data_IF_004246063237
#
_entry.id   IF_004246063237
#
_cell.length_a   1.000
_cell.length_b   1.000
_cell.length_c   1.000
_cell.angle_alpha   90.00
_cell.angle_beta   90.00
_cell.angle_gamma   90.00
#
_symmetry.space_group_name_H-M   'P 1'
#
loop_
_entity.id
_entity.type
_entity.pdbx_description
1 polymer ?
#
# COMPACT_ATOMS: atom_id res chain seq x y z
N UNK A 1 6.09 6.53 -0.82
CA UNK A 1 4.97 7.25 0.12
C UNK A 1 5.43 8.66 0.50
N UNK A 2 4.62 9.55 0.75
CA UNK A 2 5.02 11.16 1.36
C UNK A 2 3.72 11.36 2.20
N UNK A 3 4.05 12.27 3.12
CA UNK A 3 3.17 13.15 3.93
C UNK A 3 3.08 14.45 3.29
N UNK A 4 2.07 15.29 3.09
CA UNK A 4 1.85 16.91 2.44
C UNK A 4 1.30 17.34 3.52
N UNK A 5 1.76 18.44 3.85
CA UNK A 5 1.16 19.92 4.63
C UNK A 5 -0.53 20.21 3.55
N UNK A 6 -1.48 19.87 4.27
CA UNK A 6 -2.91 20.16 3.45
C UNK A 6 -2.85 21.94 3.18
N UNK A 7 -2.35 22.27 3.46
CA UNK A 7 -2.51 24.23 3.66
C UNK A 7 -1.48 25.08 2.78
N UNK A 8 -0.26 24.14 2.78
CA UNK A 8 1.24 24.79 1.99
C UNK A 8 1.57 23.85 0.95
N UNK A 9 1.57 22.58 0.98
CA UNK A 9 1.41 21.83 -0.01
C UNK A 9 3.10 21.22 0.12
N UNK A 10 3.94 21.74 1.48
CA UNK A 10 4.71 21.17 1.94
C UNK A 10 5.07 19.86 1.96
N UNK A 11 6.56 18.89 1.52
CA UNK A 11 6.63 17.58 2.21
C UNK A 11 7.13 17.86 3.38
N UNK A 12 5.76 17.04 4.35
CA UNK A 12 6.36 16.73 5.67
C UNK A 12 7.50 15.72 5.99
N UNK A 13 7.60 14.44 4.95
CA UNK A 13 8.12 13.03 5.06
C UNK A 13 8.05 12.69 3.33
N UNK A 14 9.28 12.06 2.94
CA UNK A 14 9.23 10.97 1.78
C UNK A 14 9.78 9.49 2.96
N UNK A 15 9.23 8.29 2.07
CA UNK A 15 9.52 7.16 2.14
C UNK A 15 9.72 6.61 1.06
N UNK A 16 10.90 5.99 0.43
CA UNK A 16 11.01 5.06 -0.55
C UNK A 16 10.33 4.37 -0.10
N UNK A 17 9.78 3.39 -1.42
CA UNK A 17 9.37 1.91 -1.40
C UNK A 17 10.04 1.22 -1.31
N UNK A 18 10.27 0.15 -0.26
CA UNK A 18 11.49 -0.45 0.24
C UNK A 18 11.69 -2.14 -0.46
N UNK A 19 10.88 -2.09 -1.84
CA UNK A 19 10.90 -3.39 -2.38
C UNK A 19 11.20 -2.59 -4.29
N UNK A 20 11.62 -1.38 -3.92
CA UNK A 20 12.62 -0.69 -4.86
C UNK A 20 11.19 -0.75 -6.12
N UNK A 21 10.21 -0.31 -5.63
CA UNK A 21 9.11 -0.87 -6.98
C UNK A 21 8.18 0.54 -6.51
N UNK A 22 6.84 0.38 -7.41
CA UNK A 22 5.89 1.60 -7.18
C UNK A 22 4.62 1.26 -6.15
N UNK A 23 4.41 2.34 -5.86
CA UNK A 23 2.98 2.12 -4.86
C UNK A 23 1.58 2.83 -6.08
N UNK A 24 1.10 2.29 -6.73
CA UNK A 24 0.43 3.04 -7.74
C UNK A 24 -1.20 3.03 -7.08
N UNK A 25 -1.41 1.98 -5.83
CA UNK A 25 -3.00 2.33 -5.44
C UNK A 25 -2.75 3.68 -4.17
N UNK A 26 -3.96 4.40 -3.97
CA UNK A 26 -4.42 5.06 -3.24
C UNK A 26 -4.16 4.31 -1.79
N UNK A 27 -3.72 5.51 -1.10
CA UNK A 27 -3.35 5.06 0.72
C UNK A 27 -4.03 4.96 1.68
N UNK A 28 -4.44 4.17 2.64
CA UNK A 28 -5.64 4.34 3.61
C UNK A 28 -4.92 4.48 4.85
N UNK A 29 -5.83 5.19 5.43
CA UNK A 29 -4.75 6.07 7.17
C UNK A 29 -6.14 5.47 8.40
N UNK A 30 -5.73 4.36 9.03
CA UNK A 30 -6.87 4.38 10.25
C UNK A 30 -5.90 4.32 11.29
N UNK A 31 -6.15 4.91 12.29
CA UNK A 31 -5.93 4.99 13.80
C UNK A 31 -4.24 5.20 13.81
N UNK A 32 -3.87 6.20 12.88
CA UNK A 32 -2.76 6.98 12.70
C UNK A 32 -2.01 6.47 12.07
N UNK A 33 -2.24 5.08 11.32
CA UNK A 33 -1.48 3.95 10.47
C UNK A 33 -1.57 4.00 9.05
N UNK A 34 -0.58 4.42 8.34
CA UNK A 34 -1.09 4.85 7.04
C UNK A 34 -0.61 3.38 6.38
N UNK A 35 -1.41 2.62 5.45
CA UNK A 35 -1.19 1.39 5.11
C UNK A 35 -1.37 1.56 3.20
N UNK A 36 -0.25 0.94 2.51
CA UNK A 36 0.41 1.36 1.30
C UNK A 36 0.33 0.13 0.56
N UNK A 37 -0.27 -0.74 -1.05
CA UNK A 37 0.54 -1.71 -1.17
C UNK A 37 1.27 -1.17 -2.32
N UNK A 38 2.02 -2.34 -2.64
CA UNK A 38 3.39 -2.47 -4.31
C UNK A 38 3.21 -3.21 -4.60
N UNK A 39 2.97 -2.93 -6.33
CA UNK A 39 2.91 -3.72 -7.30
C UNK A 39 4.16 -5.12 -8.07
N UNK A 40 5.27 -4.71 -6.57
CA UNK A 40 6.32 -5.80 -6.14
C UNK A 40 5.78 -7.45 -6.76
N UNK A 41 6.14 -7.86 -7.26
CA UNK A 41 6.13 -8.98 -7.25
C UNK A 41 5.27 -10.40 -6.30
N UNK A 42 5.89 -9.88 -4.83
CA UNK A 42 5.43 -10.46 -3.16
C UNK A 42 4.42 -9.74 -3.18
N UNK A 43 3.93 -8.40 -3.64
CA UNK A 43 2.74 -7.42 -3.20
C UNK A 43 2.96 -6.87 -1.88
N UNK A 44 4.06 -6.34 -1.37
CA UNK A 44 4.56 -5.73 -0.16
C UNK A 44 3.19 -4.86 0.49
N UNK A 45 2.70 -4.92 1.85
CA UNK A 45 2.00 -4.00 2.44
C UNK A 45 2.73 -3.55 3.20
N UNK A 46 2.46 -2.40 3.16
CA UNK A 46 3.70 -1.62 4.46
C UNK A 46 2.56 -0.74 5.21
N UNK A 47 2.62 -1.31 6.31
CA UNK A 47 1.93 -0.21 7.21
C UNK A 47 3.10 0.87 7.86
N UNK A 48 2.95 2.15 8.26
CA UNK A 48 3.52 3.30 8.39
C UNK A 48 3.10 4.28 9.62
N UNK A 49 3.69 5.14 10.25
CA UNK A 49 3.35 5.66 11.22
C UNK A 49 2.88 7.34 10.70
N UNK A 50 1.70 7.28 10.47
CA UNK A 50 1.38 8.57 9.19
C UNK A 50 2.27 10.00 9.23
N UNK A 51 2.40 10.24 10.64
CA UNK A 51 3.34 11.61 10.98
C UNK A 51 4.63 11.81 10.70
N UNK A 52 5.28 10.49 10.67
CA UNK A 52 7.14 10.65 10.59
C UNK A 52 6.80 9.88 9.15
N UNK A 53 6.54 8.84 8.90
CA UNK A 53 6.43 7.96 7.31
C UNK A 53 7.36 6.48 7.93
N UNK A 54 7.60 6.65 8.89
CA UNK A 54 8.02 5.36 9.46
C UNK A 54 7.55 4.10 9.22
N UNK A 55 8.19 2.94 8.84
CA UNK A 55 7.75 1.79 8.50
C UNK A 55 7.47 0.87 9.91
N UNK A 56 6.38 0.82 10.49
CA UNK A 56 5.70 -0.08 11.39
C UNK A 56 6.06 -1.69 10.83
N UNK A 57 5.40 -2.01 10.06
CA UNK A 57 5.23 -3.55 9.51
C UNK A 57 5.52 -3.75 7.80
N UNK A 58 5.72 -4.75 7.13
CA UNK A 58 5.28 -5.04 6.38
C UNK A 58 4.89 -6.46 6.38
N UNK A 59 3.86 -6.58 5.24
CA UNK A 59 3.23 -8.13 4.85
C UNK A 59 3.64 -8.21 3.25
N UNK A 60 4.01 -9.58 2.97
CA UNK A 60 3.85 -10.19 1.81
C UNK A 60 2.77 -10.77 1.48
N UNK A 61 2.09 -9.72 0.47
CA UNK A 61 0.40 -10.71 0.14
C UNK A 61 0.58 -12.02 -1.02
N UNK A 62 1.56 -11.81 -1.60
CA UNK A 62 1.93 -12.93 -2.45
C UNK A 62 1.95 -12.69 -3.84
N UNK A 63 1.20 -11.68 -4.34
CA UNK A 63 1.20 -10.79 -5.25
C UNK A 63 1.04 -9.78 -5.70
N UNK A 64 1.13 -9.37 -7.13
CA UNK A 64 0.66 -7.66 -7.13
C UNK A 64 -0.22 -6.79 -6.35
N UNK A 65 0.16 -5.77 -5.50
CA UNK A 65 -1.02 -5.22 -5.08
C UNK A 65 -1.06 -3.70 -5.87
N UNK A 66 -1.90 -3.52 -6.98
CA UNK A 66 -1.91 -2.30 -7.68
C UNK A 66 -3.39 -1.81 -6.99
N UNK A 67 -4.40 -1.89 -6.24
CA UNK A 67 -5.52 -1.71 -6.05
C UNK A 67 -5.26 -0.70 -4.61
N UNK A 68 -6.16 -0.17 -4.22
CA UNK A 68 -6.64 0.55 -2.70
C UNK A 68 -7.04 0.32 -1.76
N UNK A 69 -6.12 0.24 -0.65
CA UNK A 69 -6.52 -0.22 0.67
C UNK A 69 -8.37 0.27 0.48
N UNK A 70 -9.04 -0.48 1.44
CA UNK A 70 -10.48 0.08 2.59
C UNK A 70 -10.34 0.04 3.44
N UNK A 71 -11.22 1.07 4.73
CA UNK A 71 -10.99 0.84 6.12
C UNK A 71 -12.59 0.88 6.43
N UNK A 72 -12.99 -0.21 7.71
CA UNK A 72 -14.14 -0.22 7.85
C UNK A 72 -13.76 -0.98 9.77
N UNK A 73 -14.73 -0.62 10.44
CA UNK A 73 -14.47 -0.96 12.00
C UNK A 73 -13.41 -1.54 12.56
N UNK A 74 -12.34 -0.17 12.17
CA UNK A 74 -10.70 -0.62 12.98
C UNK A 74 -10.23 -1.53 12.16
N UNK A 75 -10.33 -2.37 11.16
CA UNK A 75 -9.81 -2.96 9.99
C UNK A 75 -9.75 -2.35 8.41
N UNK A 76 -8.72 -2.98 7.95
CA UNK A 76 -8.28 -2.54 6.86
C UNK A 76 -8.09 -3.34 5.77
N UNK A 77 -8.72 -3.32 4.60
CA UNK A 77 -8.78 -4.53 3.55
C UNK A 77 -8.02 -4.31 2.36
N UNK A 78 -7.24 -5.33 2.22
CA UNK A 78 -6.72 -5.18 0.96
C UNK A 78 -6.71 -6.47 -0.19
N UNK A 79 -6.73 -6.32 -1.68
CA UNK A 79 -6.71 -7.01 -2.50
C UNK A 79 -5.95 -7.18 -3.22
N UNK A 80 -5.58 -8.20 -4.08
CA UNK A 80 -5.01 -8.21 -5.23
C UNK A 80 -5.76 -9.66 -6.01
N UNK A 81 -5.94 -9.15 -7.16
CA UNK A 81 -7.21 -9.77 -7.49
C UNK A 81 -7.42 -9.31 -9.08
N UNK A 82 -6.69 -8.57 -10.02
CA UNK A 82 -6.98 -7.91 -10.87
C UNK A 82 -6.32 -8.65 -12.22
N UNK A 83 -7.00 -9.42 -13.53
CA UNK A 83 -5.77 -9.50 -14.41
C UNK A 83 -5.90 -7.67 -15.04
N UNK A 84 -4.42 -7.77 -14.04
CA UNK A 84 -3.91 -6.28 -14.67
C UNK A 84 -3.76 -6.69 -16.54
N UNK A 85 -4.67 -5.96 -17.44
CA UNK A 85 -4.54 -5.75 -18.65
C UNK A 85 -2.98 -5.06 -19.13
N UNK A 86 -2.65 -4.12 -18.12
CA UNK A 86 -1.87 -3.11 -17.71
C UNK A 86 -0.50 -4.66 -17.26
N UNK A 87 -0.25 -5.79 -17.32
CA UNK A 87 0.83 -6.38 -16.65
C UNK A 87 1.44 -6.89 -18.65
N UNK A 88 0.71 -6.88 -19.41
CA UNK A 88 1.04 -7.08 -20.48
C UNK A 88 2.67 -5.57 -21.24
N UNK A 89 2.53 -5.05 -20.17
CA UNK A 89 3.47 -3.77 -20.31
C UNK A 89 4.32 -4.03 -18.79
N UNK A 90 4.47 -4.94 -18.47
CA UNK A 90 4.95 -4.71 -16.68
C UNK A 90 5.30 -6.57 -16.63
N UNK A 91 5.80 -6.92 -17.00
CA UNK A 91 6.27 -8.48 -16.84
C UNK A 91 6.34 -9.17 -15.74
N UNK A 92 6.69 -7.99 -14.54
CA UNK A 92 6.91 -8.41 -13.55
C UNK A 92 5.72 -8.62 -12.62
N UNK A 93 4.50 -7.70 -12.93
CA UNK A 93 3.90 -7.92 -12.46
C UNK A 93 2.49 -9.00 -12.31
N UNK A 94 2.16 -9.58 -11.21
CA UNK A 94 1.90 -11.71 -11.42
C UNK A 94 0.01 -10.68 -10.89
N UNK A 95 -0.45 -12.10 -11.17
CA UNK A 95 -2.13 -11.84 -10.38
C UNK A 95 -2.42 -12.94 -9.35
N UNK A 96 -3.20 -12.72 -8.44
CA UNK A 96 -3.89 -13.59 -7.50
C UNK A 96 -5.49 -13.39 -7.52
N UNK A 97 -5.59 -13.54 -6.30
CA UNK A 97 -7.25 -13.63 -6.22
C UNK A 97 -7.59 -13.60 -4.70
N UNK A 98 -6.85 -13.18 -3.93
CA UNK A 98 -6.86 -12.97 -2.52
C UNK A 98 -7.00 -11.51 -1.96
N UNK A 99 -8.17 -11.77 -0.79
CA UNK A 99 -8.09 -10.26 -0.37
C UNK A 99 -7.83 -10.33 1.12
N UNK A 100 -7.27 -9.74 1.95
CA UNK A 100 -6.39 -9.26 3.30
C UNK A 100 -7.12 -8.33 4.08
N UNK A 101 -6.89 -8.86 5.32
CA UNK A 101 -7.65 -7.58 6.30
C UNK A 101 -6.81 -7.85 7.17
N UNK A 102 -5.85 -6.80 7.89
CA UNK A 102 -5.55 -6.18 9.02
C UNK A 102 -5.95 -5.68 9.97
N UNK A 103 -6.48 -6.08 11.13
CA UNK A 103 -7.55 -5.31 12.23
C UNK A 103 -6.42 -4.09 13.18
N UNK A 104 -6.72 -3.44 13.44
CA UNK A 104 -6.11 -2.93 14.61
C UNK A 104 -7.04 -2.33 15.67
N UNK A 105 -6.38 -3.01 16.35
CA UNK A 105 -7.49 -3.55 18.23
C UNK A 105 -7.01 -1.98 18.90
#
# INVERSE_FOLDING_TARGET
>A
MGGLDANTGEILWTTANPSNDTANGPVTIVNGVLFAGSVAPSGPVYAMDAMTGAILWSFNTGATVYGGASASYGCVFIGHGYSIGLARFHPTWNSGNSLFAFCIV
#
